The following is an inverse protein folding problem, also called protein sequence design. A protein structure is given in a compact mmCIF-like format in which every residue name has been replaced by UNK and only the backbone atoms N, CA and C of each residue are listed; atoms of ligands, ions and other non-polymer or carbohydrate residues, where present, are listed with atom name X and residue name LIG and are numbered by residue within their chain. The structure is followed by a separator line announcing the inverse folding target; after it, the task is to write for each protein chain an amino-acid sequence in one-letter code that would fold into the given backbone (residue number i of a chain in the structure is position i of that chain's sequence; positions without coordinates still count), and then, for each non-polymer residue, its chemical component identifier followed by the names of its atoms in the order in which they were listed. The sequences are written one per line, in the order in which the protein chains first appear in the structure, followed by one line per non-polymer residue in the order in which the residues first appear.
data_IF_562271055571
#
_entry.id   IF_562271055571
#
_cell.length_a   1.000
_cell.length_b   1.000
_cell.length_c   1.000
_cell.angle_alpha   90.00
_cell.angle_beta   90.00
_cell.angle_gamma   90.00
#
_symmetry.space_group_name_H-M   'P 1'
#
loop_
_entity.id
_entity.type
_entity.pdbx_description
1 polymer ?
#
# COMPACT_ATOMS: atom_id res chain seq x y z
N UNK A 1 12.13 -12.46 3.49
CA UNK A 1 10.70 -13.11 3.71
C UNK A 1 11.17 -14.95 4.39
N UNK A 2 10.50 -15.83 4.96
CA UNK A 2 10.63 -17.14 5.33
C UNK A 2 9.51 -17.66 4.91
N UNK A 3 9.20 -18.77 4.78
CA UNK A 3 8.14 -19.83 4.78
C UNK A 3 7.04 -19.43 5.92
N UNK A 4 7.99 -19.73 7.30
CA UNK A 4 7.16 -19.88 8.50
C UNK A 4 7.03 -18.30 9.09
N UNK A 5 7.04 -17.09 8.62
CA UNK A 5 6.83 -15.72 8.48
C UNK A 5 5.27 -15.70 7.99
N UNK A 6 4.59 -16.64 7.06
CA UNK A 6 3.25 -16.56 6.75
C UNK A 6 2.52 -17.48 7.60
N UNK A 7 1.40 -17.17 7.95
CA UNK A 7 0.13 -17.88 8.27
C UNK A 7 -0.69 -18.26 8.02
N UNK A 8 -0.93 -18.92 7.21
CA UNK A 8 -2.14 -20.23 6.07
C UNK A 8 -3.44 -19.85 6.29
N UNK A 9 -3.54 -19.98 8.12
CA UNK A 9 -5.21 -19.60 8.70
C UNK A 9 -5.35 -18.22 8.70
N UNK A 10 -4.38 -17.33 9.04
CA UNK A 10 -4.76 -15.86 9.57
C UNK A 10 -4.49 -14.89 8.36
N UNK A 11 -3.83 -15.23 6.90
CA UNK A 11 -3.49 -14.43 6.00
C UNK A 11 -2.42 -13.51 6.91
N UNK A 12 -1.83 -13.69 7.43
CA UNK A 12 -0.50 -12.16 8.61
C UNK A 12 0.25 -13.04 7.85
N UNK A 13 1.27 -11.68 7.54
CA UNK A 13 2.57 -12.25 7.58
C UNK A 13 3.58 -11.78 8.04
N UNK A 14 4.59 -11.82 8.76
CA UNK A 14 5.48 -10.95 9.87
C UNK A 14 6.46 -10.52 8.79
N UNK A 15 6.68 -9.67 9.18
CA UNK A 15 7.82 -8.61 8.32
C UNK A 15 9.12 -8.39 9.71
N UNK A 16 9.67 -9.01 9.64
CA UNK A 16 11.23 -8.97 10.44
C UNK A 16 12.03 -7.82 10.36
N UNK A 17 12.59 -7.25 11.14
CA UNK A 17 13.82 -6.57 11.01
C UNK A 17 13.76 -5.59 9.51
N UNK A 18 12.88 -4.43 9.26
CA UNK A 18 12.50 -4.07 8.23
C UNK A 18 13.44 -2.77 8.08
N UNK A 19 13.46 -1.61 7.33
CA UNK A 19 14.46 -0.58 6.79
C UNK A 19 15.12 0.10 8.26
N UNK A 20 14.00 0.17 9.54
CA UNK A 20 14.03 0.92 10.85
C UNK A 20 14.56 0.22 11.83
N UNK A 21 14.77 -1.17 11.55
CA UNK A 21 14.65 -2.11 12.77
C UNK A 21 13.19 -2.80 13.44
N UNK A 22 11.88 -2.18 12.48
CA UNK A 22 10.59 -2.45 13.03
C UNK A 22 10.12 -3.41 12.54
N UNK A 23 9.96 -4.53 13.59
CA UNK A 23 9.22 -5.87 13.10
C UNK A 23 7.46 -5.35 13.25
N UNK A 24 7.33 -5.95 12.17
CA UNK A 24 5.48 -5.39 12.20
C UNK A 24 4.63 -6.94 11.60
N UNK A 25 2.89 -7.08 11.85
CA UNK A 25 2.50 -8.14 11.22
C UNK A 25 1.20 -7.42 11.22
N UNK A 26 1.36 -7.70 9.22
CA UNK A 26 0.75 -7.12 8.63
C UNK A 26 -0.27 -8.44 7.75
N UNK A 27 -1.89 -8.02 7.41
CA UNK A 27 -2.54 -8.98 6.98
C UNK A 27 -2.40 -9.10 5.15
N UNK A 28 -2.75 -9.91 4.78
CA UNK A 28 -2.71 -9.38 3.01
C UNK A 28 -3.92 -10.13 3.19
N UNK A 29 -4.41 -9.27 1.81
CA UNK A 29 -6.03 -9.68 1.33
C UNK A 29 -6.07 -11.43 0.84
N UNK A 30 -7.09 -11.88 0.47
CA UNK A 30 -7.30 -13.50 0.74
C UNK A 30 -6.99 -13.98 -0.60
N UNK A 31 -6.94 -12.74 -1.91
CA UNK A 31 -6.62 -13.38 -2.91
C UNK A 31 -4.75 -13.43 -2.99
N UNK A 32 -4.37 -12.25 -2.25
CA UNK A 32 -2.74 -12.72 -2.20
C UNK A 32 -2.15 -13.71 -1.45
N UNK A 33 -2.86 -14.25 -0.45
CA UNK A 33 -2.18 -15.53 0.58
C UNK A 33 -2.79 -16.65 -0.42
N UNK A 34 -3.77 -16.72 -1.06
CA UNK A 34 -4.19 -17.98 -2.16
C UNK A 34 -2.89 -17.71 -2.74
N UNK A 35 -2.64 -16.86 -3.46
CA UNK A 35 -1.22 -16.74 -4.30
C UNK A 35 0.20 -16.93 -4.08
N UNK A 36 0.43 -16.59 -2.40
CA UNK A 36 1.40 -17.51 -1.57
C UNK A 36 1.28 -18.59 -1.40
N UNK A 37 0.50 -18.81 -0.94
CA UNK A 37 -0.03 -20.29 -0.58
C UNK A 37 0.60 -21.39 -1.83
N UNK A 38 -0.52 -21.41 -3.22
CA UNK A 38 -0.30 -21.76 -3.93
C UNK A 38 1.06 -21.94 -4.90
N UNK A 39 1.91 -20.62 -4.68
CA UNK A 39 3.15 -20.60 -4.79
C UNK A 39 4.28 -21.79 -3.91
N UNK A 40 4.30 -21.88 -2.69
CA UNK A 40 4.64 -22.35 -1.47
C UNK A 40 4.22 -23.97 -1.77
N UNK A 41 3.55 -24.74 -2.27
CA UNK A 41 2.74 -25.59 -2.57
C UNK A 41 3.34 -26.07 -4.06
N UNK A 42 3.87 -25.79 -4.88
CA UNK A 42 4.08 -25.55 -5.93
C UNK A 42 5.85 -25.55 -5.97
N UNK A 43 6.33 -24.74 -5.40
CA UNK A 43 7.93 -24.39 -5.62
C UNK A 43 8.93 -24.57 -4.21
N UNK A 44 8.01 -24.66 -3.25
CA UNK A 44 8.36 -25.16 -1.81
C UNK A 44 8.71 -26.15 -1.03
N UNK A 45 8.13 -27.46 -2.23
CA UNK A 45 7.80 -28.41 -1.48
C UNK A 45 9.35 -29.56 -0.95
N UNK A 46 9.37 -29.80 0.41
CA UNK A 46 10.58 -30.28 1.11
C UNK A 46 11.59 -29.10 1.91
N UNK A 47 11.28 -27.91 1.61
CA UNK A 47 11.72 -26.72 2.10
C UNK A 47 11.80 -27.32 3.72
N UNK A 48 12.72 -26.32 4.00
CA UNK A 48 12.53 -26.36 5.39
C UNK A 48 11.70 -24.91 6.07
N UNK A 49 11.09 -25.00 6.90
CA UNK A 49 10.25 -23.37 7.09
C UNK A 49 11.25 -22.19 7.62
N UNK A 50 11.93 -22.51 7.67
CA UNK A 50 13.69 -20.99 7.82
C UNK A 50 14.04 -20.64 6.55
N UNK A 51 13.53 -21.42 5.09
CA UNK A 51 14.25 -21.28 3.81
C UNK A 51 13.70 -19.96 3.31
N UNK A 52 13.76 -19.22 2.80
CA UNK A 52 13.48 -17.97 2.04
C UNK A 52 12.47 -18.69 1.21
N UNK A 53 11.34 -17.64 1.26
CA UNK A 53 10.36 -18.01 0.35
C UNK A 53 10.69 -17.61 -1.15
N UNK A 54 11.36 -16.81 -1.58
CA UNK A 54 11.67 -16.46 -2.77
C UNK A 54 13.12 -16.47 -2.80
N UNK A 55 13.87 -17.44 -3.66
CA UNK A 55 15.28 -17.91 -4.09
C UNK A 55 15.95 -17.53 -5.26
N UNK A 56 17.12 -16.96 -4.60
CA UNK A 56 17.99 -17.33 -6.26
C UNK A 56 18.47 -18.23 -6.98
N UNK A 57 19.40 -18.61 -7.41
CA UNK A 57 19.40 -20.52 -8.19
C UNK A 57 20.31 -20.85 -7.04
N UNK A 58 20.69 -20.23 -6.10
CA UNK A 58 21.86 -20.85 -5.20
C UNK A 58 21.03 -21.10 -3.75
N UNK A 59 19.92 -21.04 -3.97
CA UNK A 59 18.88 -21.57 -2.74
C UNK A 59 18.97 -19.87 -1.58
N UNK A 60 19.38 -19.16 -1.76
CA UNK A 60 19.88 -17.81 -1.05
C UNK A 60 19.00 -16.66 -1.16
N UNK A 61 18.78 -15.66 -0.52
CA UNK A 61 17.98 -14.55 -1.04
C UNK A 61 18.16 -13.60 -2.41
N UNK A 62 16.80 -13.19 -2.89
CA UNK A 62 16.88 -12.27 -3.78
C UNK A 62 17.27 -10.76 -3.57
N UNK A 63 18.06 -10.66 -4.50
CA UNK A 63 18.87 -9.07 -4.73
C UNK A 63 17.96 -8.25 -4.92
N UNK A 64 17.59 -7.19 -4.67
CA UNK A 64 17.06 -5.77 -5.20
C UNK A 64 17.27 -5.58 -6.49
N UNK A 65 17.87 -5.35 -7.43
CA UNK A 65 18.31 -5.35 -8.49
C UNK A 65 17.31 -6.64 -9.44
N UNK A 66 17.57 -7.79 -8.86
CA UNK A 66 16.69 -8.67 -9.48
C UNK A 66 15.00 -8.63 -9.69
N UNK A 67 14.36 -8.35 -8.45
CA UNK A 67 13.24 -7.87 -8.26
C UNK A 67 12.92 -6.42 -8.85
N UNK A 68 13.41 -5.47 -9.20
CA UNK A 68 13.12 -4.76 -10.10
C UNK A 68 13.61 -5.02 -11.40
N UNK A 69 14.23 -5.86 -12.15
CA UNK A 69 14.48 -6.37 -13.51
C UNK A 69 13.16 -7.14 -13.47
N UNK A 70 12.77 -7.76 -12.72
CA UNK A 70 11.03 -8.93 -12.60
C UNK A 70 10.29 -7.49 -13.07
N UNK A 71 10.15 -6.99 -11.89
CA UNK A 71 9.31 -5.73 -12.09
C UNK A 71 8.91 -4.76 -13.31
N UNK A 72 10.16 -4.57 -13.63
CA UNK A 72 10.04 -3.66 -15.32
C UNK A 72 9.80 -4.65 -16.42
N UNK A 73 9.88 -6.08 -16.27
CA UNK A 73 9.55 -6.92 -17.47
C UNK A 73 7.87 -6.96 -17.16
N UNK A 74 7.33 -7.16 -15.99
CA UNK A 74 5.78 -7.61 -15.62
C UNK A 74 5.39 -6.00 -16.36
N UNK A 75 6.07 -4.88 -16.06
CA UNK A 75 5.15 -3.26 -16.72
C UNK A 75 5.03 -3.35 -17.74
N UNK A 76 6.43 -3.40 -18.63
CA UNK A 76 6.08 -3.91 -20.62
C UNK A 76 4.99 -4.93 -20.51
N UNK A 77 5.04 -5.97 -20.14
CA UNK A 77 4.23 -7.09 -20.37
C UNK A 77 2.64 -6.75 -19.89
N UNK A 78 2.67 -6.00 -19.21
CA UNK A 78 1.43 -5.06 -18.77
C UNK A 78 0.97 -4.16 -19.88
N UNK A 79 1.63 -3.68 -20.88
CA UNK A 79 1.73 -2.59 -21.98
C UNK A 79 1.92 -1.36 -21.09
N UNK A 80 2.25 -1.06 -19.83
CA UNK A 80 2.35 0.33 -19.05
C UNK A 80 3.96 0.88 -19.82
N UNK A 81 3.37 1.57 -20.34
CA UNK A 81 4.59 3.10 -20.82
C UNK A 81 5.62 3.68 -19.71
N UNK A 82 6.42 4.50 -19.85
CA UNK A 82 6.95 5.75 -19.57
C UNK A 82 5.84 6.77 -19.38
N UNK A 83 5.86 7.36 -18.52
CA UNK A 83 4.94 8.92 -18.07
C UNK A 83 6.07 9.68 -19.55
N UNK A 84 5.41 10.91 -19.56
CA UNK A 84 5.61 12.04 -20.49
C UNK A 84 7.32 12.26 -19.90
N UNK A 85 7.66 12.12 -18.58
CA UNK A 85 8.89 12.79 -18.42
C UNK A 85 10.00 11.50 -18.37
N UNK A 86 9.37 10.66 -19.81
CA UNK A 86 10.38 9.43 -20.00
C UNK A 86 10.79 8.31 -18.80
N UNK A 87 10.05 8.27 -17.83
CA UNK A 87 10.00 7.96 -16.58
C UNK A 87 9.00 6.67 -15.93
N UNK A 88 9.44 5.33 -16.41
CA UNK A 88 8.46 4.49 -15.81
C UNK A 88 8.36 4.14 -14.22
N UNK A 89 6.74 3.66 -14.22
CA UNK A 89 6.78 3.95 -12.49
C UNK A 89 7.86 3.08 -11.61
N UNK A 90 7.81 3.80 -10.60
CA UNK A 90 8.96 2.55 -9.72
C UNK A 90 8.05 1.45 -8.90
N UNK A 91 8.72 0.83 -8.51
CA UNK A 91 8.06 -0.51 -7.19
C UNK A 91 7.58 -0.05 -6.01
N UNK A 92 8.22 1.11 -5.78
CA UNK A 92 7.48 1.88 -4.63
C UNK A 92 6.34 3.23 -5.32
N UNK A 93 6.17 3.01 -5.99
CA UNK A 93 4.85 4.02 -6.57
C UNK A 93 3.34 3.24 -6.27
N UNK A 94 3.56 1.51 -6.56
CA UNK A 94 2.33 0.84 -5.83
C UNK A 94 2.40 0.75 -4.36
N UNK A 95 3.51 1.48 -3.80
CA UNK A 95 2.89 1.93 -1.97
C UNK A 95 2.31 3.13 -1.95
N UNK A 96 2.81 3.77 -2.72
CA UNK A 96 1.91 5.28 -2.91
C UNK A 96 0.48 4.74 -3.62
N UNK A 97 0.18 4.00 -4.52
CA UNK A 97 -0.94 3.98 -5.13
C UNK A 97 -1.88 3.38 -3.66
N UNK A 98 -1.28 2.28 -3.01
CA UNK A 98 -2.12 1.44 -2.23
C UNK A 98 -2.80 2.04 -1.12
N UNK A 99 -1.74 3.27 -0.73
CA UNK A 99 -1.80 4.15 0.39
C UNK A 99 -3.39 4.85 -0.23
N UNK A 100 -3.25 6.19 -1.29
CA UNK A 100 -4.13 6.50 -1.32
C UNK A 100 -5.72 6.01 -1.78
N UNK A 101 -5.51 4.73 -2.42
CA UNK A 101 -6.96 4.13 -2.34
C UNK A 101 -7.23 3.22 -1.16
N UNK A 102 -6.43 3.07 -0.38
CA UNK A 102 -6.75 2.61 1.00
C UNK A 102 -7.80 3.88 2.02
N UNK A 103 -7.44 5.08 1.78
CA UNK A 103 -7.90 6.47 2.49
C UNK A 103 -9.04 6.41 1.66
N UNK A 104 -9.25 6.71 0.36
CA UNK A 104 -10.46 6.90 -0.71
C UNK A 104 -11.31 5.54 -0.35
N UNK A 105 -10.92 4.55 -0.23
CA UNK A 105 -11.54 3.06 -0.26
C UNK A 105 -12.39 3.62 1.78
N UNK A 106 -11.61 3.93 2.70
CA UNK A 106 -11.69 4.36 3.80
C UNK A 106 -12.92 5.36 4.44
N UNK A 107 -12.86 6.74 3.19
CA UNK A 107 -13.40 7.93 3.47
C UNK A 107 -14.95 7.24 2.72
N UNK A 108 -14.69 6.32 1.71
CA UNK A 108 -16.43 6.29 1.03
C UNK A 108 -17.31 5.38 2.23
N UNK A 109 -16.44 4.36 2.74
CA UNK A 109 -16.74 3.61 4.05
C UNK A 109 -18.02 4.55 5.35
N UNK A 110 -17.22 5.60 4.99
CA UNK A 110 -17.68 6.65 6.05
C UNK A 110 -16.43 6.62 7.66
N UNK A 111 -15.32 5.66 6.98
CA UNK A 111 -14.52 6.22 8.22
C UNK A 111 -13.85 7.89 8.41
N UNK A 112 -13.49 7.82 9.47
CA UNK A 112 -12.67 8.89 9.61
C UNK A 112 -11.08 8.67 9.37
N UNK A 113 -10.69 9.98 8.32
CA UNK A 113 -9.37 9.57 7.68
C UNK A 113 -8.54 9.88 9.18
N UNK A 114 -8.87 10.58 10.09
CA UNK A 114 -7.62 11.28 11.48
C UNK A 114 -7.42 9.99 11.85
N UNK A 115 -8.56 8.82 12.04
CA UNK A 115 -8.88 8.00 12.99
C UNK A 115 -7.81 6.82 12.01
N UNK A 116 -7.95 6.53 11.10
CA UNK A 116 -7.50 5.42 9.80
C UNK A 116 -6.23 5.46 9.39
N UNK A 117 -5.31 7.30 10.16
CA UNK A 117 -4.15 7.21 9.56
C UNK A 117 -3.06 6.38 10.44
N UNK A 118 -3.28 5.99 11.36
CA UNK A 118 -2.71 5.39 12.39
C UNK A 118 -2.58 3.88 12.23
N UNK A 119 -3.91 3.76 11.76
CA UNK A 119 -3.82 2.16 11.39
C UNK A 119 -2.79 2.03 10.11
N UNK A 120 -2.89 2.75 9.42
CA UNK A 120 -1.81 3.07 8.34
C UNK A 120 -0.52 2.94 7.87
N UNK A 121 -0.41 3.77 9.09
CA UNK A 121 1.21 3.91 9.34
C UNK A 121 1.59 3.08 10.01
N UNK A 122 0.85 2.36 11.08
CA UNK A 122 1.35 0.89 11.77
C UNK A 122 1.50 0.18 10.34
N UNK A 123 0.36 -0.45 9.89
CA UNK A 123 0.52 -1.29 8.43
C UNK A 123 1.57 -0.78 7.70
N UNK A 124 2.24 0.68 6.97
CA UNK A 124 3.11 0.25 6.32
C UNK A 124 4.39 0.47 7.27
N UNK A 125 4.49 0.61 8.47
CA UNK A 125 6.01 0.39 9.41
C UNK A 125 6.18 1.86 9.03
N UNK A 126 5.93 3.30 9.17
CA UNK A 126 6.36 4.41 9.21
C UNK A 126 6.99 4.82 10.16
N UNK A 127 8.30 5.50 10.76
CA UNK A 127 7.81 5.66 12.48
C UNK A 127 7.26 6.56 12.57
N UNK A 128 7.00 7.98 11.66
CA UNK A 128 5.50 9.31 12.16
C UNK A 128 5.00 9.40 11.70
N UNK A 129 3.98 10.08 11.52
CA UNK A 129 2.30 9.86 10.69
C UNK A 129 2.62 10.65 9.84
N UNK A 130 3.57 11.78 9.83
CA UNK A 130 4.32 12.90 8.50
C UNK A 130 4.50 12.09 7.66
N UNK A 131 5.03 10.70 7.39
CA UNK A 131 5.29 10.07 6.23
C UNK A 131 4.20 9.74 5.58
N UNK A 132 3.08 9.70 6.31
CA UNK A 132 1.56 9.48 6.12
C UNK A 132 1.01 10.34 5.85
N UNK A 133 0.81 11.54 5.75
CA UNK A 133 0.57 12.43 6.07
C UNK A 133 0.37 13.38 4.63
N UNK A 134 1.55 13.04 4.07
CA UNK A 134 1.65 12.82 2.46
C UNK A 134 0.32 12.64 1.39
N UNK A 135 0.62 11.41 1.62
CA UNK A 135 -1.10 10.93 1.44
C UNK A 135 -2.39 11.31 1.58
N UNK A 136 -2.51 11.99 2.65
CA UNK A 136 -3.87 12.79 2.81
C UNK A 136 -4.30 13.99 1.73
N UNK A 137 -2.69 14.73 1.77
CA UNK A 137 -2.66 15.85 0.63
C UNK A 137 -3.04 15.24 -0.73
N UNK A 138 -2.49 14.14 -1.30
CA UNK A 138 -3.06 13.39 -2.08
C UNK A 138 -4.70 13.21 -2.06
N UNK A 139 -4.87 13.29 -1.02
CA UNK A 139 -6.61 12.44 -1.53
C UNK A 139 -7.52 13.66 -1.07
N UNK A 140 -6.77 15.00 -0.71
CA UNK A 140 -7.50 16.16 -0.68
C UNK A 140 -7.66 16.83 -2.12
N UNK A 141 -6.51 16.38 -2.92
CA UNK A 141 -7.14 17.19 -4.23
C UNK A 141 -7.44 16.43 -4.97
N UNK A 142 -8.09 15.05 -4.49
CA UNK A 142 -9.38 14.67 -5.32
C UNK A 142 -10.92 15.08 -4.51
N UNK A 143 -10.70 15.66 -3.09
CA UNK A 143 -11.71 15.58 -2.30
C UNK A 143 -12.51 16.86 -2.97
N UNK A 144 -12.46 17.45 -4.16
CA UNK A 144 -13.38 18.47 -4.70
C UNK A 144 -14.90 17.51 -5.04
N UNK A 145 -14.65 16.47 -5.66
CA UNK A 145 -16.39 15.59 -5.74
C UNK A 145 -16.81 15.42 -4.27
N UNK A 146 -15.95 15.10 -3.24
CA UNK A 146 -16.68 14.78 -1.93
C UNK A 146 -17.22 16.41 -1.38
N UNK A 147 -16.73 17.80 -1.39
CA UNK A 147 -16.58 18.97 -1.46
C UNK A 147 -18.40 19.14 -2.05
N UNK A 148 -18.25 18.94 -2.70
CA UNK A 148 -19.54 18.65 -4.32
C UNK A 148 -20.95 17.99 -3.30
N UNK A 149 -20.39 17.04 -3.07
CA UNK A 149 -21.11 16.13 -2.46
C UNK A 149 -21.83 16.41 -1.21
N UNK A 150 -20.83 17.11 -0.70
CA UNK A 150 -21.31 17.50 0.80
C UNK A 150 -22.37 18.69 0.90
N UNK A 151 -21.55 20.05 0.13
CA UNK A 151 -22.45 20.88 -0.10
C UNK A 151 -24.40 20.32 -0.77
N UNK A 152 -24.13 19.29 -1.30
CA UNK A 152 -25.56 19.15 -1.91
C UNK A 152 -25.96 18.20 -0.26
N UNK A 153 -25.42 17.57 0.08
CA UNK A 153 -25.95 16.91 1.35
C UNK A 153 -26.04 17.30 2.46
N UNK A 154 -25.03 18.36 2.97
CA UNK A 154 -25.36 19.57 4.07
C UNK A 154 -25.14 21.05 3.79
N UNK A 155 -25.49 21.42 3.25
CA UNK A 155 -25.37 23.06 2.73
C UNK A 155 -25.20 23.98 3.97
N UNK A 156 -25.38 23.72 5.08
CA UNK A 156 -25.62 24.50 6.35
C UNK A 156 -24.07 24.42 7.05
N UNK A 157 -23.41 23.51 6.71
CA UNK A 157 -22.43 23.24 7.70
C UNK A 157 -21.20 24.15 7.29
N UNK A 158 -21.01 24.72 6.39
CA UNK A 158 -19.91 25.30 5.36
C UNK A 158 -20.48 27.00 5.46
N UNK A 159 -19.42 28.02 6.28
CA UNK A 159 -20.15 28.89 6.26
C UNK A 159 -20.02 29.86 4.44
N UNK A 160 -20.72 30.64 4.12
CA UNK A 160 -20.73 30.85 3.05
C UNK A 160 -19.26 31.85 2.62
N UNK A 161 -19.01 31.62 1.68
CA UNK A 161 -17.68 32.16 1.21
C UNK A 161 -18.24 33.80 0.76
N UNK A 162 -18.12 35.00 1.21
CA UNK A 162 -17.94 36.14 0.76
C UNK A 162 -19.58 37.00 0.66
N UNK A 163 -20.23 37.44 1.75
CA UNK A 163 -20.65 38.23 1.68
C UNK A 163 -19.57 39.28 2.88
N UNK A 164 -18.84 40.54 2.44
CA UNK A 164 -18.34 41.26 3.01
C UNK A 164 -18.88 42.82 2.51
N UNK A 165 -20.15 42.80 4.31
CA UNK A 165 -20.87 43.65 4.17
C UNK A 165 -19.86 44.97 4.13
N UNK A 166 -20.31 45.64 3.03
CA UNK A 166 -19.74 47.08 2.71
C UNK A 166 -20.32 48.03 3.70
N UNK A 167 -19.60 48.63 4.43
CA UNK A 167 -19.17 50.20 4.66
C UNK A 167 -18.00 51.06 4.60
#
# INVERSE_FOLDING_TARGET
MRINDINRNTGSIRILDSKNHVSRLVVASESVIRQIIGYIDRFCVGCAPDSYLFKNSKGGMFRDWKLYSIYRKAMTAAGIHPRENGRLPRLHDLRHTFCVHTLESLTLKGFDLYTSLPLLVAYLGHKCISETEYYLRLVDANFTSVTDASKVYAPSLFPKVGERDGE
#
